data_IF_036175739799
#
_entry.id   IF_036175739799
#
_cell.length_a   1.000
_cell.length_b   1.000
_cell.length_c   1.000
_cell.angle_alpha   90.00
_cell.angle_beta   90.00
_cell.angle_gamma   90.00
#
_symmetry.space_group_name_H-M   'P 1'
#
loop_
_entity.id
_entity.type
_entity.pdbx_description
1 polymer ?
#
# COMPACT_ATOMS: atom_id res chain seq x y z
N UNK A 1 14.61 -25.42 -39.51
CA UNK A 1 14.14 -24.38 -39.34
C UNK A 1 14.98 -24.04 -37.62
N UNK A 2 16.07 -22.54 -37.77
CA UNK A 2 16.86 -22.57 -36.78
C UNK A 2 15.99 -21.76 -35.66
N UNK A 3 16.09 -22.50 -34.36
CA UNK A 3 15.82 -22.16 -33.71
C UNK A 3 16.59 -21.00 -32.58
N UNK A 4 16.53 -19.82 -33.09
CA UNK A 4 17.09 -18.37 -32.83
C UNK A 4 17.19 -18.45 -31.23
N UNK A 5 18.71 -18.76 -30.93
CA UNK A 5 18.52 -18.71 -29.66
C UNK A 5 18.28 -16.80 -28.78
N UNK A 6 17.48 -16.71 -28.10
CA UNK A 6 16.60 -16.05 -27.46
C UNK A 6 18.23 -15.41 -26.59
N UNK A 7 18.81 -14.77 -26.81
CA UNK A 7 20.08 -14.07 -25.55
C UNK A 7 19.34 -14.01 -23.71
N UNK A 8 19.67 -14.87 -23.83
CA UNK A 8 19.27 -14.89 -21.59
C UNK A 8 19.41 -13.49 -21.34
N UNK A 9 18.58 -12.29 -20.85
CA UNK A 9 19.32 -11.27 -20.41
C UNK A 9 18.68 -11.38 -18.94
N UNK A 10 19.81 -11.73 -18.60
CA UNK A 10 20.43 -11.93 -16.71
C UNK A 10 20.14 -10.48 -16.43
N UNK A 11 19.60 -9.97 -15.10
CA UNK A 11 19.27 -9.07 -14.20
C UNK A 11 20.50 -8.42 -13.41
N UNK A 12 21.41 -9.09 -13.57
CA UNK A 12 22.72 -8.81 -12.79
C UNK A 12 23.82 -9.70 -13.49
N UNK A 13 25.12 -9.37 -13.39
CA UNK A 13 26.44 -10.68 -13.81
C UNK A 13 26.53 -11.39 -12.65
N UNK A 14 26.54 -11.23 -11.84
CA UNK A 14 26.48 -12.25 -10.75
C UNK A 14 25.39 -13.62 -10.99
N UNK A 15 23.92 -13.32 -11.55
CA UNK A 15 23.20 -14.49 -12.01
C UNK A 15 23.74 -14.78 -13.18
N UNK A 16 24.16 -14.62 -14.45
CA UNK A 16 24.96 -14.90 -15.37
C UNK A 16 26.11 -15.65 -15.12
N UNK A 17 27.10 -15.62 -13.97
CA UNK A 17 27.92 -15.98 -13.59
C UNK A 17 27.58 -17.65 -12.78
N UNK A 18 26.90 -17.41 -12.15
CA UNK A 18 25.67 -18.83 -11.43
C UNK A 18 25.01 -19.26 -12.40
N UNK A 19 24.47 -19.19 -13.92
CA UNK A 19 24.00 -19.92 -14.72
C UNK A 19 25.29 -20.83 -15.47
N UNK A 20 26.10 -20.17 -15.12
CA UNK A 20 27.24 -21.36 -15.84
C UNK A 20 27.45 -22.44 -15.42
N UNK A 21 27.58 -22.29 -13.42
CA UNK A 21 27.70 -23.59 -12.69
C UNK A 21 26.20 -24.55 -12.60
N UNK A 22 24.89 -23.87 -13.22
CA UNK A 22 23.85 -24.33 -12.68
C UNK A 22 23.26 -25.18 -14.50
N UNK A 23 23.95 -26.28 -14.22
CA UNK A 23 23.07 -27.27 -14.95
C UNK A 23 21.57 -27.47 -14.99
N UNK A 24 21.20 -27.80 -16.09
CA UNK A 24 19.66 -28.18 -16.14
C UNK A 24 18.61 -27.42 -15.04
N UNK A 25 18.55 -26.16 -14.83
CA UNK A 25 18.27 -25.05 -14.50
C UNK A 25 17.60 -24.67 -15.93
N UNK A 26 16.51 -23.78 -14.92
CA UNK A 26 15.92 -22.65 -15.61
C UNK A 26 15.63 -21.40 -15.59
N UNK A 27 16.10 -20.81 -16.64
CA UNK A 27 16.34 -18.87 -15.42
C UNK A 27 15.16 -18.78 -15.70
N UNK A 28 14.29 -17.64 -14.90
CA UNK A 28 13.41 -17.15 -14.80
C UNK A 28 11.70 -17.60 -15.46
N UNK A 29 11.95 -18.56 -15.05
CA UNK A 29 10.71 -19.65 -15.92
C UNK A 29 9.75 -18.88 -16.11
N UNK A 30 9.01 -18.87 -14.55
CA UNK A 30 7.61 -18.45 -14.83
C UNK A 30 7.23 -17.33 -13.36
N UNK A 31 6.17 -16.97 -12.94
CA UNK A 31 5.69 -15.74 -11.83
C UNK A 31 5.07 -16.87 -10.88
N UNK A 32 5.69 -16.49 -9.68
CA UNK A 32 4.46 -17.30 -8.61
C UNK A 32 3.75 -16.39 -8.07
N UNK A 33 2.53 -16.43 -7.82
CA UNK A 33 1.32 -15.44 -7.32
C UNK A 33 1.74 -16.26 -6.17
N UNK A 34 1.80 -15.47 -4.97
CA UNK A 34 1.51 -15.59 -3.51
C UNK A 34 0.73 -14.13 -2.52
N UNK A 35 0.23 -14.88 -1.61
CA UNK A 35 -0.43 -14.20 -0.42
C UNK A 35 0.28 -14.07 0.73
N UNK A 36 0.59 -12.55 1.39
CA UNK A 36 0.97 -12.31 2.48
C UNK A 36 -0.34 -12.14 3.78
N UNK A 37 -0.55 -12.78 5.24
CA UNK A 37 -1.29 -12.83 5.96
C UNK A 37 -1.00 -11.83 6.87
N UNK A 38 -1.01 -10.71 6.83
CA UNK A 38 -0.70 -9.95 8.35
C UNK A 38 -2.20 -8.99 9.14
N UNK A 39 -1.55 -8.68 10.10
CA UNK A 39 -2.63 -8.00 11.07
C UNK A 39 -2.58 -6.60 10.90
N UNK A 40 -3.65 -6.15 11.02
CA UNK A 40 -3.73 -4.64 11.10
C UNK A 40 -4.26 -4.21 12.54
N UNK A 41 -3.59 -3.22 13.25
CA UNK A 41 -4.43 -2.46 13.94
C UNK A 41 -4.21 -0.98 14.17
N UNK A 42 -5.59 -0.73 14.12
CA UNK A 42 -5.87 0.80 13.79
C UNK A 42 -5.03 1.28 15.38
N UNK A 43 -5.40 2.51 15.00
CA UNK A 43 -5.18 3.40 16.35
C UNK A 43 -6.62 3.32 17.03
N UNK A 44 -7.34 3.80 16.75
CA UNK A 44 -8.67 4.05 17.00
C UNK A 44 -9.75 3.62 16.53
N UNK A 45 -11.19 2.78 16.92
CA UNK A 45 -11.92 2.57 16.16
C UNK A 45 -13.78 3.26 16.84
N UNK A 46 -14.75 3.94 15.90
CA UNK A 46 -15.99 3.61 16.02
C UNK A 46 -16.79 2.93 16.32
N UNK A 47 -17.23 2.52 17.70
CA UNK A 47 -17.72 1.15 18.02
C UNK A 47 -19.20 1.23 17.30
N UNK A 48 -19.80 2.19 16.86
CA UNK A 48 -20.87 2.07 16.43
C UNK A 48 -20.57 1.80 14.87
N UNK A 49 -20.02 2.15 14.60
CA UNK A 49 -20.17 2.00 12.33
C UNK A 49 -19.26 1.21 12.44
N UNK A 50 -18.13 1.45 12.94
CA UNK A 50 -16.55 0.29 13.02
C UNK A 50 -15.86 0.86 12.12
N UNK A 51 -15.71 2.11 11.80
CA UNK A 51 -14.84 3.25 11.19
C UNK A 51 -13.86 2.84 11.90
N UNK A 52 -12.71 3.11 11.08
CA UNK A 52 -11.16 2.66 11.47
C UNK A 52 -10.44 4.05 11.40
N UNK A 53 -9.35 4.27 12.36
CA UNK A 53 -8.77 6.06 12.52
C UNK A 53 -7.87 5.49 12.57
N UNK A 54 -6.55 6.02 11.67
CA UNK A 54 -5.46 6.02 11.95
C UNK A 54 -5.00 7.62 11.81
N UNK A 55 -3.90 7.54 13.16
CA UNK A 55 -2.96 8.99 12.77
C UNK A 55 -2.28 8.62 12.11
N UNK A 56 -1.54 9.80 11.26
CA UNK A 56 -0.31 9.92 10.74
C UNK A 56 -0.12 10.98 10.51
N UNK A 57 1.56 11.09 10.98
CA UNK A 57 2.04 12.11 10.65
C UNK A 57 3.12 12.25 8.90
N UNK A 58 3.68 11.31 8.65
CA UNK A 58 4.31 10.99 7.66
C UNK A 58 4.03 8.87 7.14
N UNK A 59 3.95 8.90 5.51
CA UNK A 59 3.75 7.38 5.37
C UNK A 59 5.83 7.02 5.21
N UNK A 60 5.49 5.94 5.72
CA UNK A 60 6.77 5.37 5.86
C UNK A 60 6.59 4.62 4.39
N UNK A 61 8.22 3.57 4.33
CA UNK A 61 8.40 2.64 3.28
C UNK A 61 7.43 1.97 3.16
N UNK A 62 6.30 1.68 2.61
CA UNK A 62 5.83 0.61 2.28
C UNK A 62 4.07 0.20 3.00
N UNK A 63 3.52 1.57 3.52
CA UNK A 63 2.80 2.43 3.91
C UNK A 63 1.81 2.16 3.21
N UNK A 64 2.02 2.91 1.87
CA UNK A 64 0.67 2.87 1.07
C UNK A 64 0.50 1.69 0.13
N UNK A 65 1.47 0.62 0.36
CA UNK A 65 0.82 -0.55 -0.27
C UNK A 65 -0.06 -1.41 0.82
N UNK A 66 0.40 -1.32 2.29
CA UNK A 66 -0.18 -1.65 3.32
C UNK A 66 -1.64 -1.07 3.54
N UNK A 67 -1.62 0.29 3.40
CA UNK A 67 -2.78 0.79 3.43
C UNK A 67 -3.98 0.73 2.58
N UNK A 68 -3.99 0.32 1.23
CA UNK A 68 -4.05 -0.05 0.11
C UNK A 68 -4.89 -1.41 0.26
N UNK A 69 -3.49 -2.38 1.01
CA UNK A 69 -4.09 -3.68 1.18
C UNK A 69 -5.31 -3.65 2.50
N UNK A 70 -5.10 -2.79 3.70
CA UNK A 70 -5.96 -3.00 4.39
C UNK A 70 -7.50 -2.55 3.94
N UNK A 71 -7.48 -1.38 3.48
CA UNK A 71 -8.58 -0.72 2.65
C UNK A 71 -9.32 -1.73 1.79
N UNK A 72 -8.58 -2.76 1.09
CA UNK A 72 -9.19 -3.59 0.14
C UNK A 72 -9.69 -4.90 0.70
N UNK A 73 -9.29 -5.17 2.01
CA UNK A 73 -9.36 -6.25 3.06
C UNK A 73 -10.54 -6.29 4.06
N UNK A 74 -11.18 -4.56 3.83
CA UNK A 74 -11.86 -4.67 4.89
C UNK A 74 -13.65 -5.25 4.56
N UNK A 75 -14.10 -5.56 5.54
CA UNK A 75 -15.59 -5.45 5.42
C UNK A 75 -16.53 -4.47 4.78
N UNK A 76 -17.41 -4.72 4.11
CA UNK A 76 -18.19 -3.14 3.40
C UNK A 76 -18.56 -2.61 4.48
N UNK A 77 -19.23 -2.43 5.84
CA UNK A 77 -19.17 -2.07 6.39
C UNK A 77 -18.35 -1.44 7.34
N UNK A 78 -17.16 -1.50 7.30
CA UNK A 78 -15.95 -0.83 7.49
C UNK A 78 -15.72 0.26 6.74
N UNK A 79 -14.69 1.21 6.96
CA UNK A 79 -13.95 1.76 6.37
C UNK A 79 -12.25 2.32 7.00
N UNK A 80 -11.71 2.73 6.20
CA UNK A 80 -10.38 3.10 6.65
C UNK A 80 -10.34 4.61 6.73
N UNK A 81 -10.23 5.29 7.50
CA UNK A 81 -10.20 6.69 7.63
C UNK A 81 -8.68 7.62 8.26
N UNK A 82 -8.06 8.21 7.80
CA UNK A 82 -7.18 9.15 8.67
C UNK A 82 -7.21 10.37 9.47
N UNK A 83 -6.65 10.68 9.87
CA UNK A 83 -6.35 12.23 10.51
C UNK A 83 -4.67 12.66 10.20
N UNK A 84 -4.42 13.31 9.30
CA UNK A 84 -2.89 13.93 8.71
C UNK A 84 -2.75 15.34 9.39
N UNK A 85 -1.86 14.89 10.03
CA UNK A 85 -1.08 16.16 10.66
C UNK A 85 -0.64 16.81 9.79
N UNK A 86 0.02 16.49 8.47
CA UNK A 86 0.42 17.49 7.67
C UNK A 86 -0.13 17.07 5.91
N UNK A 87 -1.52 17.27 6.03
CA UNK A 87 -1.73 17.22 4.57
C UNK A 87 -1.12 17.06 3.26
N UNK A 88 -0.30 18.76 3.55
CA UNK A 88 0.69 18.77 1.98
C UNK A 88 1.71 18.36 1.94
N UNK A 89 2.42 17.34 3.20
CA UNK A 89 3.56 16.94 3.24
C UNK A 89 3.55 15.84 2.03
N UNK A 90 4.74 15.80 1.73
CA UNK A 90 5.25 14.80 -0.08
C UNK A 90 4.82 13.70 1.05
N UNK A 91 4.77 12.35 -0.03
CA UNK A 91 3.97 10.57 0.38
C UNK A 91 6.06 10.55 0.78
N UNK A 92 6.94 10.37 -0.08
CA UNK A 92 8.32 10.19 0.44
C UNK A 92 9.11 11.90 -0.42
N UNK A 93 10.29 11.61 -0.20
CA UNK A 93 11.21 12.71 -0.57
C UNK A 93 10.94 12.35 -1.62
N UNK A 94 11.10 13.40 -2.76
CA UNK A 94 11.07 13.85 -4.31
C UNK A 94 9.76 13.34 -4.88
N UNK A 95 9.03 12.83 -3.84
CA UNK A 95 7.30 12.87 -4.71
C UNK A 95 7.11 14.21 -5.19
N UNK A 96 6.07 14.05 -6.19
CA UNK A 96 4.79 15.07 -6.53
C UNK A 96 3.86 15.07 -5.43
N UNK A 97 3.84 14.08 -5.29
CA UNK A 97 1.75 14.01 -4.55
C UNK A 97 2.29 13.97 -3.12
N UNK A 98 1.21 14.72 -2.86
CA UNK A 98 1.19 14.35 -1.26
C UNK A 98 0.40 13.81 -0.55
N UNK A 99 0.16 13.27 0.50
CA UNK A 99 -0.31 12.38 1.35
C UNK A 99 -2.09 12.71 1.51
N UNK A 100 -2.59 14.15 1.34
CA UNK A 100 -3.99 13.97 0.78
C UNK A 100 -4.27 13.76 -0.56
N UNK A 101 -3.13 14.54 -1.49
CA UNK A 101 -3.65 13.63 -2.89
C UNK A 101 -3.59 12.05 -3.07
N UNK A 102 -2.65 11.66 -2.84
CA UNK A 102 -2.81 9.94 -2.33
C UNK A 102 -4.11 9.34 -1.89
N UNK A 103 -4.32 9.77 -0.42
CA UNK A 103 -5.73 9.27 0.49
C UNK A 103 -6.47 10.10 -0.78
N UNK A 104 -6.92 10.89 -1.59
CA UNK A 104 -7.93 10.91 -2.90
C UNK A 104 -7.86 9.91 -3.73
N UNK A 105 -6.95 9.93 -3.95
CA UNK A 105 -6.56 9.07 -5.15
C UNK A 105 -6.99 7.16 -4.77
N UNK A 106 -6.80 7.10 -3.72
CA UNK A 106 -7.25 5.55 -3.16
C UNK A 106 -8.58 5.48 -2.31
N UNK A 107 -8.83 6.61 -2.45
CA UNK A 107 -10.41 6.92 -1.89
C UNK A 107 -10.74 6.85 -0.79
N UNK A 108 -9.31 7.15 0.30
CA UNK A 108 -9.23 6.62 1.80
C UNK A 108 -9.72 8.22 2.42
N UNK A 109 -11.13 8.50 2.87
CA UNK A 109 -11.09 9.68 3.51
C UNK A 109 -10.58 10.15 4.71
N UNK A 110 -9.84 11.39 4.63
CA UNK A 110 -9.10 12.00 5.80
C UNK A 110 -9.55 13.41 6.23
N UNK A 111 -8.93 13.42 7.17
CA UNK A 111 -9.28 15.35 7.83
C UNK A 111 -7.69 15.31 8.31
N UNK A 112 -7.75 16.76 8.86
CA UNK A 112 -6.59 16.91 10.01
C UNK A 112 -7.53 17.29 11.56
N UNK A 113 -6.65 17.48 12.35
CA UNK A 113 -6.64 17.81 13.93
C UNK A 113 -7.51 19.48 13.87
N UNK A 114 -7.46 19.94 13.13
CA UNK A 114 -8.74 21.48 12.82
C UNK A 114 -10.06 20.78 12.28
N UNK A 115 -10.53 19.78 11.53
CA UNK A 115 -11.64 19.20 10.59
C UNK A 115 -12.23 17.74 11.44
N UNK A 116 -11.84 17.90 12.76
CA UNK A 116 -11.74 16.65 13.92
C UNK A 116 -13.61 16.50 14.15
N UNK A 117 -13.90 17.52 14.26
CA UNK A 117 -15.76 18.04 14.48
C UNK A 117 -16.68 17.37 13.21
N UNK A 118 -15.81 17.77 12.38
CA UNK A 118 -16.71 17.11 10.58
C UNK A 118 -16.34 15.56 10.65
N UNK A 119 -15.42 14.75 10.89
CA UNK A 119 -15.13 13.68 11.24
C UNK A 119 -16.23 12.94 12.42
N UNK A 120 -16.29 13.60 13.19
CA UNK A 120 -17.16 12.87 14.39
C UNK A 120 -18.95 13.09 13.87
N UNK A 121 -19.44 13.99 12.90
CA UNK A 121 -20.30 14.32 12.78
C UNK A 121 -20.55 13.22 11.49
N UNK A 122 -19.56 12.87 10.88
CA UNK A 122 -19.82 11.92 9.43
C UNK A 122 -19.55 10.55 10.20
N UNK A 123 -18.90 10.31 10.80
CA UNK A 123 -19.52 8.56 11.40
C UNK A 123 -20.32 8.65 12.68
N UNK A 124 -20.73 9.64 12.71
CA UNK A 124 -21.85 9.52 13.94
C UNK A 124 -23.19 9.55 12.87
N UNK A 125 -23.43 10.17 11.82
CA UNK A 125 -24.60 10.58 10.97
C UNK A 125 -24.87 9.66 9.71
N UNK A 126 -23.39 8.87 9.51
CA UNK A 126 -23.74 7.63 8.58
C UNK A 126 -23.67 6.41 9.49
N UNK A 127 -24.04 6.24 10.70
CA UNK A 127 -24.27 4.79 11.20
C UNK A 127 -25.45 4.03 11.29
#
# INVERSE_FOLDING_TARGET
>A
MSRRFQKLNFRSKFEKDVSQHLHGFLYEPFTVPYTIHRNYKPDFVHEATGTLVECKGFFRDGDTKKYKSVRDSLPENQRLVFVLMHPNKKIRKGATMTMAQWCDKEEIMWYTIDTLQELISDVSNNG
#
